data_IF_257663388296
#
_entry.id   IF_257663388296
#
_cell.length_a   1.000
_cell.length_b   1.000
_cell.length_c   1.000
_cell.angle_alpha   90.00
_cell.angle_beta   90.00
_cell.angle_gamma   90.00
#
_symmetry.space_group_name_H-M   'P 1'
#
loop_
_entity.id
_entity.type
_entity.pdbx_description
1 polymer ?
#
# COMPACT_ATOMS: atom_id res chain seq x y z
N UNK A 1 -0.77 22.85 12.61
CA UNK A 1 -1.76 22.26 11.47
C UNK A 1 -2.34 20.50 12.39
N UNK A 2 -3.06 20.57 13.42
CA UNK A 2 -2.85 19.66 14.00
C UNK A 2 -4.11 18.98 13.63
N UNK A 3 -4.34 17.75 13.20
CA UNK A 3 -5.29 16.86 13.38
C UNK A 3 -4.62 15.17 12.55
N UNK A 4 -4.74 14.44 12.85
CA UNK A 4 -4.68 13.01 12.53
C UNK A 4 -5.41 12.55 11.32
N UNK A 5 -5.07 12.81 10.18
CA UNK A 5 -5.72 12.67 8.98
C UNK A 5 -5.67 11.29 8.45
N UNK A 6 -6.73 10.07 8.18
CA UNK A 6 -6.55 9.07 7.70
C UNK A 6 -7.25 8.71 6.49
N UNK A 7 -6.89 7.71 5.22
CA UNK A 7 -6.96 7.39 4.19
C UNK A 7 -7.44 6.51 4.25
N UNK A 8 -8.67 6.31 3.94
CA UNK A 8 -9.41 4.88 4.01
C UNK A 8 -9.32 4.10 2.78
N UNK A 9 -8.61 2.99 2.81
CA UNK A 9 -8.47 2.42 1.53
C UNK A 9 -8.85 0.52 1.53
N UNK A 10 -9.74 0.54 0.48
CA UNK A 10 -11.24 -0.51 0.61
C UNK A 10 -10.17 -1.88 -0.35
N UNK A 11 -9.69 -2.63 0.34
CA UNK A 11 -8.65 -3.96 -0.08
C UNK A 11 -9.74 -5.30 -0.33
N UNK A 12 -9.21 -5.85 -1.08
CA UNK A 12 -10.04 -7.37 -1.11
C UNK A 12 -8.62 -8.00 0.26
N UNK A 13 -10.04 -9.47 0.03
CA UNK A 13 -9.31 -10.29 1.39
C UNK A 13 -7.77 -10.88 0.99
N UNK A 14 -7.43 -11.01 -0.43
CA UNK A 14 -5.94 -11.29 -0.88
C UNK A 14 -4.91 -10.35 -0.54
N UNK A 15 -5.37 -8.81 -0.65
CA UNK A 15 -4.36 -8.01 -1.02
C UNK A 15 -4.16 -7.18 0.50
N UNK A 16 -5.36 -8.10 1.11
CA UNK A 16 -5.20 -7.72 2.80
C UNK A 16 -4.45 -8.45 3.71
N UNK A 17 -4.22 -9.78 3.09
CA UNK A 17 -3.58 -11.06 3.75
C UNK A 17 -1.99 -10.64 2.86
N UNK A 18 -1.69 -10.47 1.98
CA UNK A 18 -0.56 -10.03 1.52
C UNK A 18 0.30 -8.57 2.34
N UNK A 19 -0.73 -7.65 2.70
CA UNK A 19 -0.14 -6.69 3.37
C UNK A 19 -0.06 -7.21 5.33
N UNK A 20 -0.97 -8.04 5.57
CA UNK A 20 -0.75 -8.38 6.38
C UNK A 20 0.59 -9.23 7.03
N UNK A 21 0.74 -10.26 6.19
CA UNK A 21 1.97 -10.71 6.01
C UNK A 21 3.61 -10.27 6.50
N UNK A 22 3.58 -9.13 5.16
CA UNK A 22 4.35 -8.38 5.22
C UNK A 22 5.01 -7.34 7.11
N UNK A 23 3.69 -6.36 7.38
CA UNK A 23 3.55 -5.88 8.50
C UNK A 23 3.72 -7.00 9.85
N UNK A 24 3.23 -8.25 9.90
CA UNK A 24 4.08 -9.16 10.51
C UNK A 24 5.55 -10.01 10.30
N UNK A 25 5.67 -9.74 9.66
CA UNK A 25 7.93 -9.86 8.90
C UNK A 25 7.80 -11.58 8.66
N UNK A 26 6.12 -11.85 8.11
CA UNK A 26 6.60 -13.36 8.33
C UNK A 26 7.38 -13.64 6.93
N UNK A 27 8.28 -14.58 7.51
CA UNK A 27 8.78 -14.98 5.76
C UNK A 27 8.55 -16.19 5.74
N UNK A 28 8.03 -16.35 4.12
CA UNK A 28 7.52 -17.93 3.58
C UNK A 28 8.98 -18.76 3.27
N UNK A 29 8.30 -20.30 3.22
CA UNK A 29 9.51 -21.03 2.85
C UNK A 29 9.84 -20.80 1.14
N UNK A 30 9.12 -20.26 0.80
CA UNK A 30 9.34 -19.56 -0.67
C UNK A 30 9.11 -18.40 -1.04
N UNK A 31 9.49 -17.71 -2.12
CA UNK A 31 8.72 -16.17 -2.38
C UNK A 31 7.43 -16.02 -2.60
N UNK A 32 6.35 -15.37 -2.00
CA UNK A 32 5.46 -15.35 -2.41
C UNK A 32 5.31 -13.97 -3.64
N UNK A 33 4.16 -13.44 -4.39
CA UNK A 33 4.18 -12.89 -5.56
C UNK A 33 4.93 -11.32 -5.13
N UNK A 34 4.96 -11.16 -3.69
CA UNK A 34 5.39 -9.31 -3.82
C UNK A 34 6.65 -10.13 -3.00
N UNK A 35 7.34 -10.50 -2.83
CA UNK A 35 8.89 -11.32 -2.35
C UNK A 35 9.14 -11.45 -3.72
N UNK A 36 8.46 -12.00 -4.91
CA UNK A 36 9.56 -12.34 -5.58
C UNK A 36 9.33 -11.26 -6.56
N UNK A 37 8.69 -10.18 -6.52
CA UNK A 37 8.56 -8.90 -6.98
C UNK A 37 9.43 -7.79 -6.21
N UNK A 38 10.06 -7.78 -5.09
CA UNK A 38 10.94 -7.41 -4.59
C UNK A 38 12.28 -8.11 -5.41
N UNK A 39 12.60 -9.14 -4.93
CA UNK A 39 13.80 -10.20 -5.89
C UNK A 39 13.86 -9.63 -7.34
N UNK A 40 13.04 -9.68 -8.05
CA UNK A 40 13.15 -8.94 -9.34
C UNK A 40 13.51 -7.53 -9.60
N UNK A 41 12.81 -6.81 -9.04
CA UNK A 41 13.78 -5.10 -8.71
C UNK A 41 15.22 -5.08 -8.39
N UNK A 42 15.21 -5.73 -7.27
CA UNK A 42 16.93 -6.01 -6.85
C UNK A 42 17.69 -6.70 -7.43
N UNK A 43 17.48 -7.55 -8.25
CA UNK A 43 18.34 -7.86 -9.30
C UNK A 43 18.28 -7.48 -10.63
N UNK A 44 17.51 -5.85 -10.70
CA UNK A 44 17.86 -5.31 -12.26
C UNK A 44 18.57 -4.24 -11.16
N UNK A 45 19.68 -4.26 -10.60
CA UNK A 45 20.18 -3.19 -9.69
C UNK A 45 19.59 -1.78 -9.47
N UNK A 46 17.98 -2.30 -9.33
CA UNK A 46 17.23 -1.32 -8.54
C UNK A 46 16.43 -1.33 -7.50
N UNK A 47 16.30 -0.21 -6.79
CA UNK A 47 15.48 0.05 -5.71
C UNK A 47 14.28 0.80 -6.13
N UNK A 48 13.17 0.04 -5.16
CA UNK A 48 12.22 0.63 -4.40
C UNK A 48 12.08 2.13 -3.64
N UNK A 49 12.39 3.18 -4.01
CA UNK A 49 12.51 4.46 -2.89
C UNK A 49 11.29 4.73 -1.84
N UNK A 50 10.46 4.83 -3.06
CA UNK A 50 9.03 5.30 -2.23
C UNK A 50 7.82 4.84 -2.90
N UNK A 51 6.58 4.60 -2.44
CA UNK A 51 5.75 4.41 -2.89
C UNK A 51 4.46 5.73 -3.31
N UNK A 52 3.66 6.30 -3.69
CA UNK A 52 3.08 7.43 -3.95
C UNK A 52 1.67 6.96 -4.28
N UNK A 53 0.53 7.55 -3.11
CA UNK A 53 -0.50 7.23 -3.23
C UNK A 53 -1.40 8.78 -3.84
N UNK A 54 -2.06 9.10 -5.08
CA UNK A 54 -2.59 10.25 -5.77
C UNK A 54 -3.34 11.03 -5.69
N UNK A 55 -4.12 10.03 -5.85
CA UNK A 55 -5.58 10.53 -6.30
C UNK A 55 -6.64 9.37 -6.37
N UNK A 56 -8.20 9.35 -6.35
CA UNK A 56 -9.47 9.03 -6.15
C UNK A 56 -9.86 8.83 -7.92
N UNK A 57 -9.56 8.40 -8.91
CA UNK A 57 -10.65 8.41 -10.06
C UNK A 57 -11.93 8.00 -9.85
N UNK A 58 -13.33 8.14 -9.77
CA UNK A 58 -14.21 7.82 -10.22
C UNK A 58 -14.63 6.33 -8.91
N UNK A 59 -13.96 6.99 -7.69
CA UNK A 59 -13.85 5.93 -7.10
C UNK A 59 -13.30 4.80 -6.99
N UNK A 60 -11.85 4.49 -7.29
CA UNK A 60 -10.80 4.38 -7.45
C UNK A 60 -9.14 5.10 -6.64
N UNK A 61 -8.82 4.42 -5.85
CA UNK A 61 -7.56 4.93 -5.60
C UNK A 61 -6.50 4.20 -6.44
N UNK A 62 -5.43 5.50 -7.20
CA UNK A 62 -4.45 5.57 -7.75
C UNK A 62 -2.94 5.40 -6.96
N UNK A 63 -2.20 4.65 -7.28
CA UNK A 63 -0.76 4.76 -6.23
C UNK A 63 0.45 4.16 -7.62
N UNK A 64 1.24 4.57 -7.15
CA UNK A 64 2.59 4.74 -8.30
C UNK A 64 4.33 4.31 -7.82
N UNK A 65 4.72 3.47 -8.05
CA UNK A 65 6.15 2.78 -7.13
C UNK A 65 6.85 3.53 -7.89
N UNK A 66 7.74 4.34 -7.40
CA UNK A 66 9.05 5.02 -7.39
C UNK A 66 10.46 4.74 -7.35
N UNK A 67 10.56 4.02 -8.42
CA UNK A 67 11.85 3.14 -9.13
C UNK A 67 13.22 4.26 -9.04
N UNK A 68 13.96 3.74 -8.60
CA UNK A 68 15.35 4.10 -8.98
C UNK A 68 16.33 2.89 -9.85
N UNK A 69 16.89 3.41 -10.82
CA UNK A 69 17.98 2.11 -11.28
C UNK A 69 19.20 2.43 -11.11
N UNK A 70 20.04 1.52 -11.22
CA UNK A 70 21.34 1.63 -11.00
C UNK A 70 22.38 2.81 -11.26
N UNK A 71 21.97 3.78 -12.72
CA UNK A 71 22.24 5.16 -12.74
C UNK A 71 21.42 6.50 -12.19
N UNK A 72 20.82 5.92 -11.23
CA UNK A 72 20.19 6.76 -10.55
C UNK A 72 18.48 7.23 -11.31
N UNK A 73 18.50 6.90 -12.39
CA UNK A 73 17.42 7.64 -12.84
C UNK A 73 15.85 7.23 -12.19
N UNK A 74 14.83 8.13 -12.72
CA UNK A 74 13.67 7.60 -11.73
C UNK A 74 12.84 7.36 -12.50
N UNK A 75 12.32 6.12 -12.27
CA UNK A 75 11.32 5.26 -12.98
C UNK A 75 10.18 5.29 -12.24
N UNK A 76 8.89 5.77 -12.90
CA UNK A 76 7.40 5.52 -12.34
C UNK A 76 6.44 4.01 -12.71
N UNK A 77 6.06 3.31 -12.33
CA UNK A 77 5.07 2.31 -12.68
C UNK A 77 4.28 2.80 -11.65
N UNK A 78 2.61 2.39 -12.51
CA UNK A 78 1.38 2.22 -11.81
C UNK A 78 1.54 0.89 -11.16
N UNK A 79 0.40 0.83 -10.26
CA UNK A 79 -0.24 0.22 -9.16
C UNK A 79 -1.38 0.21 -8.11
N UNK A 80 -1.80 -0.65 -8.27
CA UNK A 80 -2.93 -0.55 -7.09
C UNK A 80 -2.24 -0.18 -6.03
N UNK A 81 -3.07 0.40 -4.68
CA UNK A 81 -2.69 0.80 -3.88
C UNK A 81 -2.22 -0.53 -2.80
N UNK A 82 -2.78 -1.25 -2.82
CA UNK A 82 -2.74 -3.06 -2.30
C UNK A 82 -1.70 -3.41 -2.48
N UNK A 83 -1.25 -3.31 -3.56
CA UNK A 83 0.21 -3.63 -3.90
C UNK A 83 1.31 -2.90 -3.79
N UNK A 84 1.35 -1.22 -4.43
CA UNK A 84 1.95 -0.84 -3.77
C UNK A 84 2.44 -0.76 -1.89
N UNK A 85 0.99 -1.11 -1.25
CA UNK A 85 2.04 -0.91 0.16
C UNK A 85 2.33 -2.23 0.35
N UNK A 86 1.77 -3.24 0.31
CA UNK A 86 2.46 -4.68 0.09
C UNK A 86 4.01 -4.85 -0.03
N UNK A 87 4.52 -3.57 -1.40
CA UNK A 87 6.05 -4.15 -1.84
C UNK A 87 6.71 -3.05 -0.84
N UNK A 88 6.09 -1.59 -0.47
CA UNK A 88 6.80 -1.09 0.68
C UNK A 88 7.04 -1.51 1.69
N UNK A 89 6.18 -2.31 2.58
CA UNK A 89 6.36 -2.87 3.68
C UNK A 89 7.46 -3.56 3.37
N UNK A 90 7.62 -4.50 2.44
CA UNK A 90 8.55 -5.22 2.13
C UNK A 90 10.31 -4.71 2.08
N UNK A 91 10.02 -3.68 1.22
CA UNK A 91 10.91 -2.90 1.03
C UNK A 91 11.58 -2.02 2.01
N UNK A 92 10.96 -2.04 3.00
CA UNK A 92 10.77 -0.50 3.67
C UNK A 92 11.10 0.68 3.29
N UNK A 93 10.33 0.49 1.94
CA UNK A 93 10.33 2.20 1.24
C UNK A 93 9.13 3.20 1.51
N UNK A 94 9.36 4.56 1.19
CA UNK A 94 8.00 5.06 1.69
C UNK A 94 7.07 4.94 1.62
N UNK A 95 5.78 5.34 2.18
CA UNK A 95 4.59 5.45 1.92
C UNK A 95 4.45 7.26 1.85
N UNK A 96 3.85 7.43 0.48
CA UNK A 96 3.38 8.63 0.60
C UNK A 96 2.37 9.01 0.39
N UNK A 97 1.72 9.70 0.44
CA UNK A 97 0.19 10.08 0.38
C UNK A 97 0.00 11.78 -0.07
N UNK A 98 -0.92 11.91 -1.75
CA UNK A 98 -0.99 13.62 -1.59
C UNK A 98 -1.84 13.91 -0.94
N UNK A 99 -2.07 15.18 -0.36
CA UNK A 99 -2.49 16.01 0.48
C UNK A 99 -4.62 15.37 -0.28
N UNK A 100 -4.16 16.13 -1.33
CA UNK A 100 -5.41 15.82 -2.16
C UNK A 100 -6.52 14.62 -2.02
N UNK A 101 -5.90 13.11 -1.96
CA UNK A 101 -5.91 11.89 -1.63
C UNK A 101 -6.58 11.63 -0.59
N UNK A 102 -6.30 12.32 1.14
CA UNK A 102 -7.33 12.35 1.77
C UNK A 102 -8.71 12.56 1.63
N UNK A 103 -9.56 11.40 1.64
CA UNK A 103 -10.89 11.40 1.39
C UNK A 103 -11.84 12.60 1.94
N UNK A 104 -12.90 12.85 1.64
CA UNK A 104 -14.00 13.94 1.45
C UNK A 104 -14.60 13.14 3.22
N UNK A 105 -14.79 14.43 4.28
CA UNK A 105 -14.92 13.90 5.32
C UNK A 105 -16.12 12.92 5.18
N UNK A 106 -17.28 12.71 4.51
CA UNK A 106 -18.31 11.82 4.18
C UNK A 106 -18.05 10.06 4.34
N UNK A 107 -16.62 10.27 3.26
CA UNK A 107 -15.75 8.64 3.40
C UNK A 107 -15.19 7.95 4.80
N UNK A 108 -14.84 9.82 5.25
CA UNK A 108 -14.08 8.99 7.07
C UNK A 108 -15.07 8.68 7.97
N UNK A 109 -16.20 9.39 7.60
CA UNK A 109 -17.57 9.09 8.46
C UNK A 109 -18.30 7.30 8.35
N UNK A 110 -18.21 7.08 6.92
CA UNK A 110 -18.60 5.98 6.92
C UNK A 110 -17.39 4.89 7.13
N UNK A 111 -16.38 5.23 7.13
CA UNK A 111 -15.39 4.62 7.73
C UNK A 111 -15.54 4.02 9.02
N UNK A 112 -15.75 5.36 9.75
CA UNK A 112 -16.01 5.23 11.04
C UNK A 112 -17.26 4.28 11.53
N UNK A 113 -18.05 4.79 10.96
CA UNK A 113 -19.65 3.47 10.97
C UNK A 113 -19.52 2.20 10.64
N UNK A 114 -18.53 1.52 9.12
CA UNK A 114 -18.22 0.31 9.27
C UNK A 114 -17.33 -0.46 10.77
N UNK A 115 -16.28 0.11 11.02
CA UNK A 115 -15.33 -0.01 12.25
C UNK A 115 -16.43 -0.27 13.44
N UNK A 116 -17.16 0.64 13.69
CA UNK A 116 -18.01 0.60 15.14
C UNK A 116 -19.32 -0.66 14.70
N UNK A 117 -19.31 -1.17 13.24
CA UNK A 117 -20.15 -2.42 13.11
C UNK A 117 -19.56 -3.95 13.23
N UNK A 118 -17.92 -3.64 13.21
CA UNK A 118 -17.37 -4.57 12.88
C UNK A 118 -16.56 -5.38 14.33
N UNK A 119 -16.51 -5.85 14.82
CA UNK A 119 -16.01 -6.78 16.33
C UNK A 119 -14.70 -7.41 15.71
N UNK A 120 -13.42 -7.66 16.27
CA UNK A 120 -12.17 -7.92 16.26
C UNK A 120 -12.04 -8.92 15.77
N UNK A 121 -12.86 -9.93 16.74
CA UNK A 121 -13.28 -11.66 16.29
C UNK A 121 -13.60 -11.23 14.70
N UNK A 122 -14.38 -10.54 14.02
CA UNK A 122 -15.22 -11.20 12.79
C UNK A 122 -14.02 -10.92 11.83
N UNK A 123 -12.80 -10.62 12.04
CA UNK A 123 -11.78 -10.84 11.58
C UNK A 123 -10.92 -12.40 11.78
N UNK A 124 -11.08 -12.84 12.83
CA UNK A 124 -10.54 -14.06 13.13
C UNK A 124 -11.32 -15.40 12.37
N UNK A 125 -10.89 -15.50 11.23
CA UNK A 125 -11.39 -16.71 10.58
C UNK A 125 -9.89 -17.85 10.36
#
# INVERSE_FOLDING_TARGET
IDGVRFLPIWVGAVEATAIAFAQQGVTPPRPLTHDLMQDIVESLDATLTAIQVTAIEEGVFMASLLIRDQDGKAISVSARPSDAIALALRTHSNILADRNASGESSEMERFREFLDQINPEDFAG
#
